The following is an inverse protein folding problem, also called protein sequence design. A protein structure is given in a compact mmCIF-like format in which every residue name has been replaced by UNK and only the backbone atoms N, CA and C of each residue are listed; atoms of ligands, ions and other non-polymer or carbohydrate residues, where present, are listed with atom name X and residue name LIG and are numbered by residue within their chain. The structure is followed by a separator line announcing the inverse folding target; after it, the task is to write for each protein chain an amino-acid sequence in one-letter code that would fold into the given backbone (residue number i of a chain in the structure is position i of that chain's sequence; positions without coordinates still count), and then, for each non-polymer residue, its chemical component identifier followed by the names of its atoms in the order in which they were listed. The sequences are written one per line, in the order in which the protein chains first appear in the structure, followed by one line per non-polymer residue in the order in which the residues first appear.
data_IF_356217395110
#
_entry.id   IF_356217395110
#
_cell.length_a   1.000
_cell.length_b   1.000
_cell.length_c   1.000
_cell.angle_alpha   90.00
_cell.angle_beta   90.00
_cell.angle_gamma   90.00
#
_symmetry.space_group_name_H-M   'P 1'
#
loop_
_entity.id
_entity.type
_entity.pdbx_description
1 polymer ?
#
# COMPACT_ATOMS: atom_id res chain seq x y z
N UNK A 1 4.18 33.22 28.39
CA UNK A 1 3.33 32.47 27.22
C UNK A 1 4.48 32.01 26.39
N UNK A 2 4.71 30.85 26.03
CA UNK A 2 5.81 30.60 24.86
C UNK A 2 5.20 30.40 23.57
N UNK A 3 5.45 31.48 22.57
CA UNK A 3 5.31 31.18 21.25
C UNK A 3 6.00 30.27 20.59
N UNK A 4 5.28 29.38 19.54
CA UNK A 4 5.37 28.05 19.02
C UNK A 4 6.35 28.81 17.50
N UNK A 5 7.62 27.79 17.77
CA UNK A 5 8.09 27.27 16.84
C UNK A 5 7.75 27.21 15.43
N UNK A 6 7.80 27.94 14.27
CA UNK A 6 7.10 27.88 13.03
C UNK A 6 8.21 26.86 12.69
N UNK A 7 8.13 25.32 12.60
CA UNK A 7 9.58 24.66 11.77
C UNK A 7 9.17 24.36 10.75
N UNK A 8 8.60 25.12 9.71
CA UNK A 8 9.05 24.91 8.06
C UNK A 8 9.09 27.05 7.86
N UNK A 9 10.16 27.03 7.02
CA UNK A 9 9.70 28.64 5.99
C UNK A 9 8.90 28.46 4.97
N UNK A 10 8.29 29.42 4.47
CA UNK A 10 7.40 29.33 3.22
C UNK A 10 8.18 28.92 1.87
N UNK A 11 7.47 28.16 1.24
CA UNK A 11 7.58 27.30 -0.28
C UNK A 11 8.15 28.79 -0.77
N UNK A 12 9.26 28.94 -1.71
CA UNK A 12 8.67 29.69 -2.57
C UNK A 12 7.99 29.18 -4.14
N UNK A 13 6.87 29.98 -4.32
CA UNK A 13 6.30 29.58 -5.67
C UNK A 13 6.41 30.25 -6.74
N UNK A 14 8.13 29.53 -7.36
CA UNK A 14 7.83 30.20 -8.60
C UNK A 14 7.19 29.07 -9.47
N UNK A 15 6.05 29.80 -10.46
CA UNK A 15 5.17 29.12 -11.63
C UNK A 15 6.33 29.01 -12.64
N UNK A 16 6.47 27.40 -12.62
CA UNK A 16 6.78 26.92 -13.89
C UNK A 16 6.08 26.39 -14.78
N UNK A 17 5.97 26.91 -16.66
CA UNK A 17 5.23 26.79 -17.08
C UNK A 17 5.03 25.28 -17.62
N UNK A 18 4.05 24.75 -17.99
CA UNK A 18 3.76 23.29 -18.21
C UNK A 18 4.53 22.89 -19.74
N UNK A 19 5.29 22.71 -19.86
CA UNK A 19 5.76 21.85 -21.17
C UNK A 19 5.11 20.42 -20.27
N UNK A 20 4.28 19.73 -21.63
CA UNK A 20 3.77 18.38 -20.96
C UNK A 20 4.99 17.50 -21.47
N UNK A 21 6.10 17.35 -21.09
CA UNK A 21 6.58 16.01 -21.40
C UNK A 21 6.19 14.74 -21.17
N UNK A 22 6.18 13.90 -21.52
CA UNK A 22 5.65 12.09 -21.09
C UNK A 22 6.44 12.54 -19.77
N UNK A 23 5.28 12.12 -18.34
CA UNK A 23 5.66 12.37 -17.17
C UNK A 23 5.86 10.56 -16.87
N UNK A 24 7.65 10.17 -16.73
CA UNK A 24 7.90 9.58 -16.60
C UNK A 24 8.31 9.57 -14.83
N UNK A 25 7.63 7.83 -14.47
CA UNK A 25 7.26 8.14 -12.72
C UNK A 25 9.04 8.28 -12.49
N UNK A 26 8.85 9.25 -11.75
CA UNK A 26 10.04 9.29 -10.80
C UNK A 26 10.79 7.51 -10.24
N UNK A 27 12.10 7.36 -10.33
CA UNK A 27 12.25 5.53 -10.25
C UNK A 27 14.20 5.86 -9.50
N UNK A 28 14.73 4.67 -9.15
CA UNK A 28 16.21 4.85 -8.65
C UNK A 28 15.77 3.44 -9.06
N UNK A 29 17.23 3.18 -10.24
CA UNK A 29 17.66 2.01 -10.47
C UNK A 29 17.73 0.77 -9.85
N UNK A 30 18.54 1.30 -8.69
CA UNK A 30 18.28 -0.02 -7.26
C UNK A 30 17.57 0.08 -6.05
N UNK A 31 16.59 0.73 -6.47
CA UNK A 31 15.30 0.20 -5.00
C UNK A 31 14.48 -0.47 -5.75
N UNK A 32 14.15 -1.46 -5.24
CA UNK A 32 13.62 -2.48 -5.13
C UNK A 32 12.19 -2.46 -5.46
N UNK A 33 11.90 -1.35 -4.45
CA UNK A 33 9.88 -0.98 -4.70
C UNK A 33 9.68 -0.20 -5.67
N UNK A 34 10.85 0.93 -6.79
CA UNK A 34 10.58 1.39 -8.39
C UNK A 34 10.53 -0.15 -9.22
N UNK A 35 11.35 -0.81 -9.08
CA UNK A 35 11.65 -2.33 -9.55
C UNK A 35 10.23 -2.98 -9.87
N UNK A 36 9.34 -3.44 -8.07
CA UNK A 36 8.41 -4.00 -7.94
C UNK A 36 6.94 -2.84 -9.00
N UNK A 37 7.23 -1.60 -8.54
CA UNK A 37 6.24 -0.55 -8.95
C UNK A 37 6.37 -0.50 -10.83
N UNK A 38 7.25 -0.88 -11.37
CA UNK A 38 7.67 -0.98 -12.83
C UNK A 38 6.88 -2.35 -13.52
N UNK A 39 6.74 -3.06 -12.60
CA UNK A 39 7.05 -4.96 -13.08
C UNK A 39 5.21 -5.00 -12.92
N UNK A 40 4.08 -4.17 -12.11
CA UNK A 40 3.03 -4.41 -12.26
C UNK A 40 2.37 -3.04 -12.12
N UNK A 41 1.90 -2.96 -13.65
CA UNK A 41 0.60 -1.98 -14.05
C UNK A 41 -0.46 -1.71 -12.95
N UNK A 42 -1.30 -0.62 -13.14
CA UNK A 42 -2.39 -0.54 -12.51
C UNK A 42 -3.28 -1.04 -12.72
N UNK A 43 -4.37 -1.71 -11.76
CA UNK A 43 -5.66 -2.32 -11.91
C UNK A 43 -6.63 -1.87 -11.23
N UNK A 44 -7.86 -1.71 -11.44
CA UNK A 44 -9.10 -1.59 -10.60
C UNK A 44 -8.87 -2.73 -9.20
N UNK A 45 -8.95 -2.23 -7.73
CA UNK A 45 -9.04 -2.79 -7.07
C UNK A 45 -10.04 -3.60 -6.76
N UNK A 46 -11.17 -3.70 -7.21
CA UNK A 46 -12.37 -4.82 -7.36
C UNK A 46 -11.78 -5.64 -8.12
N UNK A 47 -11.18 -6.12 -9.11
CA UNK A 47 -10.79 -6.98 -9.72
C UNK A 47 -9.97 -8.18 -9.36
N UNK A 48 -10.57 -8.89 -8.75
CA UNK A 48 -9.30 -9.70 -8.07
C UNK A 48 -8.72 -11.00 -8.88
N UNK A 49 -9.20 -11.23 -10.24
CA UNK A 49 -8.56 -12.37 -11.17
C UNK A 49 -7.19 -11.53 -11.71
N UNK A 50 -7.05 -10.20 -12.07
CA UNK A 50 -6.29 -9.55 -13.01
C UNK A 50 -4.59 -9.59 -12.08
N UNK A 51 -4.60 -9.88 -11.17
CA UNK A 51 -3.48 -10.10 -10.29
C UNK A 51 -2.98 -10.96 -9.87
N UNK A 52 -3.34 -12.36 -10.37
CA UNK A 52 -2.92 -13.60 -10.46
C UNK A 52 -1.98 -14.51 -11.25
N UNK A 53 -1.84 -13.71 -12.57
CA UNK A 53 -0.83 -13.67 -13.56
C UNK A 53 0.28 -13.32 -13.27
N UNK A 54 1.11 -14.21 -12.09
CA UNK A 54 2.30 -14.12 -11.80
C UNK A 54 2.55 -14.87 -13.49
N UNK A 55 3.71 -14.28 -14.55
CA UNK A 55 4.30 -14.41 -16.08
C UNK A 55 5.20 -16.14 -15.41
N UNK A 56 4.04 -16.83 -15.16
CA UNK A 56 4.94 -18.34 -15.56
C UNK A 56 5.16 -18.46 -17.01
N UNK A 57 5.67 -17.26 -17.62
CA UNK A 57 6.00 -17.77 -19.01
C UNK A 57 6.72 -18.78 -18.89
N UNK A 58 6.39 -20.21 -19.59
CA UNK A 58 7.09 -21.30 -20.07
C UNK A 58 7.63 -20.60 -21.48
N UNK A 59 8.06 -19.48 -21.46
CA UNK A 59 8.53 -19.32 -22.10
C UNK A 59 10.20 -19.44 -22.47
N UNK A 60 11.23 -20.02 -23.38
CA UNK A 60 12.62 -20.22 -22.53
C UNK A 60 13.41 -19.22 -21.84
N UNK A 61 14.37 -19.54 -21.42
CA UNK A 61 15.23 -18.31 -20.59
C UNK A 61 15.71 -17.35 -21.09
N UNK A 62 15.17 -16.31 -22.05
CA UNK A 62 15.42 -15.12 -22.20
C UNK A 62 16.27 -14.67 -20.51
N UNK A 63 17.39 -13.78 -20.82
CA UNK A 63 18.30 -13.33 -19.61
C UNK A 63 18.06 -12.47 -19.09
N UNK A 64 16.65 -11.85 -19.59
CA UNK A 64 16.02 -10.67 -18.73
C UNK A 64 15.87 -11.54 -17.27
N UNK A 65 16.94 -10.83 -16.03
CA UNK A 65 16.39 -11.29 -14.47
C UNK A 65 15.09 -11.00 -14.55
N UNK A 66 14.62 -12.01 -13.62
CA UNK A 66 13.27 -12.53 -13.40
C UNK A 66 12.46 -11.01 -12.97
N UNK A 67 11.45 -10.68 -13.31
CA UNK A 67 11.10 -9.29 -12.58
C UNK A 67 10.63 -9.70 -11.41
N UNK A 68 10.78 -8.35 -10.23
CA UNK A 68 11.00 -8.91 -8.98
C UNK A 68 9.69 -9.68 -8.77
N UNK A 69 9.70 -10.29 -7.96
CA UNK A 69 8.55 -11.07 -7.44
C UNK A 69 7.78 -10.69 -6.31
N UNK A 70 6.75 -10.26 -6.27
CA UNK A 70 6.01 -9.52 -5.07
C UNK A 70 4.50 -10.12 -4.90
N UNK A 71 4.09 -10.45 -3.96
CA UNK A 71 2.54 -11.01 -3.66
C UNK A 71 2.01 -10.06 -3.19
N UNK A 72 1.24 -9.57 -4.71
CA UNK A 72 0.41 -8.37 -4.90
C UNK A 72 -0.50 -8.14 -4.20
N UNK A 73 -0.87 -7.12 -3.50
CA UNK A 73 -2.57 -6.93 -2.78
C UNK A 73 -2.96 -5.80 -3.88
N UNK A 74 -2.47 -4.81 -3.93
CA UNK A 74 -2.93 -3.70 -4.31
C UNK A 74 -2.33 -3.11 -5.40
N UNK A 75 -2.78 -2.52 -6.60
CA UNK A 75 -2.05 -1.35 -7.39
C UNK A 75 -2.90 -0.67 -8.22
N UNK A 76 -2.59 0.90 -7.86
CA UNK A 76 -3.62 1.74 -8.26
C UNK A 76 -2.31 2.59 -9.36
N UNK A 77 -2.90 4.02 -9.24
CA UNK A 77 -1.98 4.56 -10.28
C UNK A 77 -0.93 5.24 -9.14
N UNK A 78 -1.25 5.89 -7.93
CA UNK A 78 -0.61 5.88 -7.07
C UNK A 78 0.08 5.22 -6.18
N UNK A 79 -0.34 4.10 -5.88
CA UNK A 79 -0.27 3.35 -4.45
C UNK A 79 -0.17 2.16 -4.88
N UNK A 80 1.19 1.19 -4.34
CA UNK A 80 0.93 -0.06 -4.50
C UNK A 80 1.08 -0.73 -2.83
N UNK A 81 0.08 -1.95 -2.72
CA UNK A 81 0.75 -2.99 -0.95
C UNK A 81 0.71 -4.33 -1.99
N UNK A 82 1.82 -4.79 -1.02
CA UNK A 82 1.84 -6.07 -1.09
C UNK A 82 2.84 -6.74 0.28
N UNK A 83 2.44 -8.12 -0.02
CA UNK A 83 2.97 -8.83 1.60
C UNK A 83 4.65 -8.34 1.32
N UNK A 84 5.05 -8.48 3.34
CA UNK A 84 6.63 -8.15 3.43
C UNK A 84 7.39 -9.65 3.29
N UNK A 85 8.22 -9.76 2.41
CA UNK A 85 8.89 -10.59 2.75
C UNK A 85 9.80 -11.27 3.88
N UNK A 86 9.90 -10.62 4.78
CA UNK A 86 10.39 -10.86 6.51
C UNK A 86 9.42 -10.36 7.21
N UNK A 87 8.17 -11.12 6.87
CA UNK A 87 6.97 -10.92 7.98
C UNK A 87 7.03 -10.75 9.24
N UNK A 88 6.76 -9.53 10.00
CA UNK A 88 6.72 -9.76 11.69
C UNK A 88 5.28 -10.57 11.92
N UNK A 89 4.40 -11.20 11.55
CA UNK A 89 3.29 -11.29 11.93
C UNK A 89 2.56 -11.59 10.70
N UNK A 90 1.79 -13.00 10.32
CA UNK A 90 0.75 -12.81 9.13
C UNK A 90 0.25 -11.95 8.67
N UNK A 91 0.44 -11.95 7.00
CA UNK A 91 -0.65 -10.65 6.70
C UNK A 91 0.33 -9.38 7.22
N UNK A 92 1.60 -9.14 7.20
CA UNK A 92 2.63 -8.03 7.30
C UNK A 92 2.57 -7.44 6.05
N UNK A 93 1.85 -6.30 5.46
CA UNK A 93 1.92 -5.68 4.48
C UNK A 93 2.56 -3.89 4.55
N UNK A 94 2.89 -4.18 3.01
CA UNK A 94 3.72 -2.85 2.76
C UNK A 94 2.77 -1.93 1.44
N UNK A 95 2.68 -0.84 2.23
CA UNK A 95 1.93 0.16 1.46
C UNK A 95 3.03 1.13 0.78
N UNK A 96 3.14 1.47 -0.12
CA UNK A 96 4.15 2.19 -1.24
C UNK A 96 3.55 3.02 -2.33
N UNK A 97 4.26 4.17 -2.23
CA UNK A 97 4.27 5.07 -3.32
C UNK A 97 4.47 4.57 -4.49
N UNK A 98 3.62 4.61 -5.74
CA UNK A 98 4.86 4.24 -7.04
C UNK A 98 5.89 4.88 -7.12
N UNK A 99 5.55 6.42 -6.92
CA UNK A 99 6.56 7.41 -7.26
C UNK A 99 7.53 7.07 -6.53
N UNK A 100 8.67 7.05 -7.08
CA UNK A 100 9.96 7.34 -5.59
C UNK A 100 10.53 8.87 -4.77
N UNK A 101 10.06 8.51 -3.54
CA UNK A 101 9.93 9.52 -2.82
C UNK A 101 11.30 8.75 -1.59
N UNK A 102 12.29 9.16 -1.53
CA UNK A 102 13.13 8.37 -0.31
C UNK A 102 12.59 8.34 1.33
N UNK A 103 12.06 9.71 1.75
CA UNK A 103 11.14 10.00 2.80
C UNK A 103 10.21 10.55 2.30
N UNK A 104 8.89 10.52 3.97
CA UNK A 104 7.43 11.01 3.86
C UNK A 104 7.61 12.32 3.18
N UNK A 105 8.33 13.26 3.82
CA UNK A 105 9.10 14.66 3.59
C UNK A 105 8.84 14.92 1.90
N UNK A 106 9.09 13.99 1.40
CA UNK A 106 9.48 14.29 0.05
C UNK A 106 8.37 14.11 -0.62
N UNK A 107 6.92 13.61 0.18
CA UNK A 107 6.15 13.35 -1.01
C UNK A 107 5.24 14.58 -1.20
N UNK A 108 4.57 14.54 -2.25
CA UNK A 108 3.63 15.85 -2.36
C UNK A 108 2.36 15.73 -2.06
N UNK A 109 1.37 16.44 -1.94
CA UNK A 109 0.33 16.79 -1.57
C UNK A 109 -0.88 15.22 -2.20
N UNK A 110 -0.76 15.49 -3.34
CA UNK A 110 -1.46 14.47 -4.45
C UNK A 110 -1.08 12.62 -4.14
N UNK A 111 0.12 12.57 -4.12
CA UNK A 111 0.34 11.07 -3.60
C UNK A 111 0.44 10.94 -2.29
N UNK A 112 0.17 12.04 -1.29
CA UNK A 112 0.13 11.69 -0.07
C UNK A 112 -1.53 11.52 0.13
N UNK A 113 -2.73 12.29 -0.74
CA UNK A 113 -4.01 12.02 -0.42
C UNK A 113 -4.33 10.87 -0.80
N UNK A 114 -2.98 9.69 -1.62
CA UNK A 114 -3.56 8.60 -2.02
C UNK A 114 -3.11 7.56 -0.71
N UNK A 115 -2.02 7.65 -0.45
CA UNK A 115 -1.55 7.17 0.31
C UNK A 115 -2.67 7.04 1.79
N UNK A 116 -3.03 8.18 2.16
CA UNK A 116 -3.81 8.46 3.03
C UNK A 116 -4.81 7.49 3.15
N UNK A 117 -5.23 7.71 1.65
CA UNK A 117 -6.80 6.94 1.54
C UNK A 117 -6.86 5.53 1.83
N UNK A 118 -5.77 4.75 0.93
CA UNK A 118 -5.47 3.68 1.40
C UNK A 118 -5.43 3.20 2.05
N UNK A 119 -4.26 3.60 2.94
CA UNK A 119 -4.25 3.06 4.35
C UNK A 119 -5.28 2.29 5.14
N UNK A 120 -6.26 3.45 5.80
CA UNK A 120 -7.63 2.91 6.67
C UNK A 120 -8.03 1.95 5.77
N UNK A 121 -8.59 1.61 3.85
CA UNK A 121 -9.06 1.15 3.30
C UNK A 121 -8.46 -0.58 3.41
N UNK A 122 -6.86 -0.61 3.42
CA UNK A 122 -6.14 -1.87 3.36
C UNK A 122 -5.94 -2.50 5.16
N UNK A 123 -5.85 -1.35 5.78
CA UNK A 123 -5.89 -1.70 6.92
C UNK A 123 -7.41 -2.27 7.37
N UNK A 124 -8.24 -2.23 7.26
CA UNK A 124 -9.72 -2.89 7.07
C UNK A 124 -9.34 -4.44 6.17
N UNK A 125 -9.23 -4.02 5.04
CA UNK A 125 -8.91 -5.24 4.72
C UNK A 125 -8.06 -6.72 5.24
N UNK A 126 -6.93 -6.09 5.50
CA UNK A 126 -5.94 -6.82 6.04
C UNK A 126 -6.30 -7.51 7.54
N UNK A 127 -6.74 -6.67 8.58
CA UNK A 127 -7.51 -6.65 9.84
C UNK A 127 -8.81 -8.51 10.19
N UNK A 128 -9.47 -7.79 9.20
CA UNK A 128 -10.83 -8.97 8.95
C UNK A 128 -10.11 -9.68 8.13
N UNK A 129 -9.58 -10.34 7.07
CA UNK A 129 -8.68 -11.18 6.43
C UNK A 129 -7.93 -12.13 7.56
N UNK A 130 -7.01 -11.37 8.58
CA UNK A 130 -5.82 -12.29 9.05
C UNK A 130 -6.55 -12.72 10.54
N UNK A 131 -7.34 -11.60 11.40
CA UNK A 131 -7.80 -11.32 12.40
C UNK A 131 -8.89 -11.78 13.18
N UNK A 132 -9.59 -11.88 11.47
CA UNK A 132 -11.24 -11.72 11.63
C UNK A 132 -12.10 -10.61 12.17
N UNK A 133 -13.19 -11.07 12.22
CA UNK A 133 -14.00 -10.37 12.86
C UNK A 133 -14.81 -10.41 14.09
N UNK A 134 -14.95 -11.32 14.84
CA UNK A 134 -15.52 -12.29 15.87
C UNK A 134 -14.78 -12.00 17.11
N UNK A 135 -15.11 -11.41 18.07
CA UNK A 135 -14.07 -11.52 19.65
C UNK A 135 -13.22 -12.49 19.70
N UNK A 136 -12.03 -12.42 20.56
CA UNK A 136 -11.02 -12.71 20.74
C UNK A 136 -11.54 -13.62 22.15
N UNK A 137 -10.26 -14.78 22.68
CA UNK A 137 -10.58 -15.52 23.42
C UNK A 137 -10.99 -14.79 24.45
N UNK A 138 -9.94 -13.17 24.86
CA UNK A 138 -10.38 -12.61 25.78
C UNK A 138 -11.53 -11.78 25.77
N UNK A 139 -12.65 -11.59 24.40
CA UNK A 139 -13.54 -10.98 24.02
C UNK A 139 -13.46 -9.63 23.51
N UNK A 140 -12.27 -9.34 23.07
CA UNK A 140 -11.71 -8.44 23.08
C UNK A 140 -12.06 -7.79 21.20
N UNK A 141 -11.81 -6.84 20.82
CA UNK A 141 -12.03 -6.66 19.59
C UNK A 141 -10.86 -7.00 18.39
N UNK A 142 -10.90 -8.14 17.64
CA UNK A 142 -9.64 -8.53 17.18
C UNK A 142 -8.99 -7.83 16.27
N UNK A 143 -8.98 -7.04 16.09
CA UNK A 143 -8.98 -5.77 15.24
C UNK A 143 -7.53 -4.55 15.34
N UNK A 144 -6.50 -5.81 15.76
CA UNK A 144 -5.64 -4.87 16.47
C UNK A 144 -4.20 -5.01 15.77
N UNK A 145 -3.32 -3.65 15.17
CA UNK A 145 -2.58 -3.75 14.69
C UNK A 145 -1.74 -2.46 14.87
N UNK A 146 -0.49 -2.65 13.81
CA UNK A 146 0.24 -1.47 13.89
C UNK A 146 0.10 -0.51 12.80
N UNK A 147 0.49 0.62 12.58
CA UNK A 147 0.95 1.06 11.57
C UNK A 147 2.42 1.51 11.62
N UNK A 148 3.29 1.50 10.66
CA UNK A 148 4.79 1.55 11.40
C UNK A 148 5.20 2.62 9.98
N UNK A 149 6.22 3.53 9.75
CA UNK A 149 6.86 4.24 9.01
C UNK A 149 7.77 5.13 8.85
N UNK A 150 8.98 4.83 8.82
CA UNK A 150 10.10 5.44 9.12
C UNK A 150 10.88 5.93 8.16
N UNK A 151 11.83 7.11 8.55
CA UNK A 151 12.52 8.09 7.41
C UNK A 151 13.71 8.31 7.94
N UNK A 152 15.11 7.79 7.52
CA UNK A 152 15.94 7.85 7.44
C UNK A 152 16.76 6.79 8.35
N UNK A 153 18.08 6.12 7.88
CA UNK A 153 18.40 4.78 8.60
C UNK A 153 18.58 5.36 10.30
N UNK A 154 18.57 6.56 10.86
CA UNK A 154 18.59 6.52 12.41
C UNK A 154 17.24 5.98 12.79
N UNK A 155 16.35 6.23 11.93
CA UNK A 155 14.59 5.50 12.34
C UNK A 155 14.52 4.13 12.04
N UNK A 156 15.48 3.34 11.86
CA UNK A 156 15.06 2.38 11.16
C UNK A 156 14.96 2.03 9.85
N UNK A 157 14.93 3.18 8.86
CA UNK A 157 14.43 2.84 7.18
C UNK A 157 15.42 2.18 6.54
N UNK A 158 15.06 0.68 6.41
CA UNK A 158 16.29 0.38 5.32
C UNK A 158 15.77 -0.02 3.78
N UNK A 159 15.05 0.46 3.32
CA UNK A 159 14.85 0.87 2.16
C UNK A 159 14.19 2.25 1.99
N UNK A 160 15.11 3.05 0.98
CA UNK A 160 14.99 4.29 1.13
C UNK A 160 14.05 4.98 -0.41
N UNK A 161 12.56 4.30 0.34
CA UNK A 161 11.30 4.53 -0.76
C UNK A 161 10.47 4.77 0.55
N UNK A 162 9.10 5.73 0.35
CA UNK A 162 8.50 5.91 0.83
C UNK A 162 7.55 4.31 1.58
N UNK A 163 7.39 4.09 2.27
CA UNK A 163 6.62 2.65 2.65
C UNK A 163 6.13 2.75 3.80
N UNK A 164 4.94 2.32 3.85
CA UNK A 164 4.22 2.20 5.42
C UNK A 164 4.06 0.76 5.84
N UNK A 165 4.34 0.36 6.93
CA UNK A 165 3.84 -0.95 7.23
C UNK A 165 2.52 -0.87 7.89
N UNK A 166 1.65 -2.44 7.82
CA UNK A 166 0.32 -2.71 8.53
C UNK A 166 0.66 -4.00 8.68
N UNK A 167 0.82 -4.35 10.13
CA UNK A 167 1.33 -5.23 10.65
C UNK A 167 0.37 -5.50 12.18
N UNK A 168 -0.63 -6.59 11.40
CA UNK A 168 -1.54 -7.55 12.01
C UNK A 168 -1.07 -8.16 13.13
N UNK A 169 -1.49 -7.78 15.13
CA UNK A 169 -1.49 -8.06 16.03
C UNK A 169 -2.26 -9.41 16.54
N UNK A 170 -1.38 -10.64 16.29
CA UNK A 170 -2.87 -11.82 16.63
C UNK A 170 -2.83 -11.76 18.29
N UNK A 171 -4.09 -12.53 18.95
CA UNK A 171 -3.80 -11.98 20.23
C UNK A 171 -2.70 -12.94 20.80
N UNK A 172 -2.68 -12.34 22.05
CA UNK A 172 -1.10 -12.59 23.11
C UNK A 172 -2.32 -14.16 23.72
N UNK A 173 -1.66 -14.88 23.49
CA UNK A 173 -1.79 -16.43 23.99
C UNK A 173 -1.57 -16.43 25.64
N UNK A 174 -2.40 -16.57 26.29
CA UNK A 174 -2.50 -16.86 28.21
C UNK A 174 -0.94 -16.67 28.19
N UNK A 175 -0.43 -17.81 27.75
CA UNK A 175 1.09 -18.45 28.21
C UNK A 175 2.29 -17.33 27.42
N UNK A 176 1.78 -16.46 26.38
CA UNK A 176 2.57 -15.35 25.84
C UNK A 176 3.15 -14.62 26.91
N UNK A 177 4.29 -14.48 27.47
CA UNK A 177 5.06 -13.58 28.22
C UNK A 177 4.45 -11.69 28.08
N UNK A 178 3.37 -10.87 28.31
CA UNK A 178 3.48 -9.73 28.30
C UNK A 178 4.27 -8.67 28.12
N UNK A 179 5.48 -9.31 29.00
CA UNK A 179 6.92 -8.48 29.01
C UNK A 179 7.78 -8.88 28.09
N UNK A 180 8.23 -8.45 26.74
CA UNK A 180 9.01 -9.08 25.28
C UNK A 180 8.36 -7.64 24.35
N UNK A 181 10.13 -7.67 23.76
CA UNK A 181 10.35 -6.26 22.97
C UNK A 181 8.88 -6.64 21.50
N UNK A 182 8.49 -8.08 21.48
CA UNK A 182 7.37 -8.14 20.87
C UNK A 182 6.04 -7.20 20.77
N UNK A 183 5.85 -6.55 21.98
CA UNK A 183 4.41 -5.53 22.17
C UNK A 183 5.45 -4.23 21.34
N UNK A 184 6.42 -4.23 21.00
CA UNK A 184 7.62 -2.78 21.11
C UNK A 184 7.23 -2.53 19.86
N UNK A 185 6.15 -1.36 19.19
CA UNK A 185 6.64 -0.78 17.73
C UNK A 185 7.15 -1.41 16.59
N UNK A 186 6.54 -2.44 15.69
CA UNK A 186 6.98 -3.46 15.21
C UNK A 186 8.29 -4.22 15.25
N UNK A 187 9.06 -4.20 16.32
CA UNK A 187 9.90 -5.31 16.45
C UNK A 187 9.66 -6.47 17.04
N UNK A 188 10.31 -7.55 16.48
CA UNK A 188 10.02 -9.01 16.90
C UNK A 188 10.73 -9.93 15.65
N UNK A 189 11.13 -11.26 16.08
CA UNK A 189 11.31 -12.19 15.35
C UNK A 189 10.64 -12.17 13.87
N UNK A 190 11.41 -12.06 12.82
CA UNK A 190 11.18 -12.60 11.54
C UNK A 190 11.26 -13.56 10.60
N UNK A 191 10.34 -13.86 9.94
CA UNK A 191 10.59 -15.57 9.52
C UNK A 191 10.36 -14.99 7.93
N UNK A 192 11.03 -15.63 7.19
CA UNK A 192 10.97 -15.49 5.87
C UNK A 192 9.35 -16.16 4.83
N UNK A 193 8.85 -15.14 3.90
CA UNK A 193 7.63 -15.67 3.60
C UNK A 193 7.56 -16.67 2.70
N UNK A 194 6.89 -17.60 3.01
CA UNK A 194 6.52 -18.77 2.12
C UNK A 194 5.51 -18.39 1.47
N UNK A 195 6.08 -19.35 0.44
CA UNK A 195 5.24 -18.71 -1.08
C UNK A 195 4.22 -19.05 -1.29
N UNK A 196 3.49 -20.29 -0.89
CA UNK A 196 2.61 -20.89 -0.96
C UNK A 196 1.47 -20.46 -0.22
N UNK A 197 1.90 -19.94 1.55
CA UNK A 197 1.22 -19.12 2.40
C UNK A 197 1.03 -18.27 1.67
N UNK A 198 1.37 -17.12 1.53
CA UNK A 198 1.64 -15.86 0.95
C UNK A 198 0.45 -15.84 -0.30
N UNK A 199 1.01 -16.78 -1.67
CA UNK A 199 -0.11 -17.23 -2.53
C UNK A 199 -1.81 -16.70 -1.70
N UNK A 200 -2.13 -18.06 -1.04
CA UNK A 200 -3.14 -18.17 -0.43
C UNK A 200 -3.74 -16.82 0.40
N UNK A 201 -2.57 -16.47 1.45
CA UNK A 201 -2.99 -14.56 1.66
C UNK A 201 -3.06 -13.81 1.21
N UNK A 202 -2.74 -13.58 -0.13
CA UNK A 202 -3.19 -12.57 -0.91
C UNK A 202 -4.17 -13.03 -1.98
N UNK A 203 -4.85 -14.27 -1.71
CA UNK A 203 -5.67 -14.65 -2.86
C UNK A 203 -7.55 -13.67 -1.69
N UNK A 204 -6.81 -14.17 -0.61
CA UNK A 204 -7.90 -13.68 0.93
C UNK A 204 -8.06 -12.47 0.97
N UNK A 205 -7.18 -11.85 1.17
CA UNK A 205 -6.58 -10.45 0.99
C UNK A 205 -7.74 -9.28 -0.10
N UNK A 206 -6.95 -9.90 -1.43
CA UNK A 206 -7.64 -9.28 -2.70
C UNK A 206 -9.29 -9.32 -2.40
N UNK A 207 -9.71 -10.80 -1.78
CA UNK A 207 -11.34 -11.04 -2.10
C UNK A 207 -11.91 -9.65 -1.19
N UNK A 208 -11.52 -9.80 0.06
CA UNK A 208 -12.14 -8.95 1.10
C UNK A 208 -11.60 -7.37 0.79
N UNK A 209 -10.72 -6.94 -0.10
CA UNK A 209 -10.53 -5.67 -0.88
C UNK A 209 -11.55 -5.57 -1.60
N UNK A 210 -11.78 -5.92 -2.08
CA UNK A 210 -12.78 -6.21 -3.03
C UNK A 210 -14.29 -5.87 -2.43
N UNK A 211 -14.61 -6.82 -1.51
CA UNK A 211 -15.57 -6.21 -0.95
C UNK A 211 -15.72 -5.05 0.05
N UNK A 212 -14.41 -4.26 0.32
CA UNK A 212 -14.75 -3.39 0.87
C UNK A 212 -14.34 -1.82 0.17
N UNK A 213 -14.12 -2.43 -1.23
CA UNK A 213 -14.01 -1.29 -2.40
C UNK A 213 -15.56 -1.48 -2.59
N UNK A 214 -16.54 -2.32 -2.89
CA UNK A 214 -17.50 -2.46 -2.86
C UNK A 214 -18.36 -1.30 -1.73
N UNK A 215 -18.16 -1.62 -0.01
CA UNK A 215 -18.70 -0.85 0.93
C UNK A 215 -18.57 0.35 0.72
N UNK A 216 -17.26 0.60 0.34
CA UNK A 216 -16.89 2.09 0.12
C UNK A 216 -17.34 2.94 -0.91
N UNK A 217 -18.21 2.06 -1.59
CA UNK A 217 -18.79 2.88 -2.76
C UNK A 217 -20.47 3.14 -2.57
N UNK A 218 -20.72 2.38 -1.86
CA UNK A 218 -22.16 2.19 -1.69
C UNK A 218 -22.45 2.97 0.08
N UNK A 219 -21.49 3.14 0.67
CA UNK A 219 -21.94 3.55 2.39
C UNK A 219 -20.78 5.05 1.89
N UNK A 220 -20.04 5.26 1.31
CA UNK A 220 -19.11 6.78 1.44
C UNK A 220 -19.46 7.33 0.11
N UNK A 221 -19.93 6.76 -1.13
CA UNK A 221 -20.35 7.20 -2.58
C UNK A 221 -18.66 7.52 -3.39
N UNK A 222 -17.85 6.71 -2.96
CA UNK A 222 -16.45 6.81 -3.40
C UNK A 222 -16.19 5.63 -4.25
N UNK A 223 -15.97 5.67 -5.55
CA UNK A 223 -16.21 4.69 -6.41
C UNK A 223 -14.32 4.58 -6.42
N UNK A 224 -13.44 3.79 -5.64
CA UNK A 224 -12.26 3.53 -5.91
C UNK A 224 -11.55 2.55 -7.03
N UNK A 225 -12.20 2.46 -8.16
CA UNK A 225 -11.71 1.86 -9.36
C UNK A 225 -11.67 2.89 -10.89
N UNK A 226 -12.09 4.04 -9.89
CA UNK A 226 -11.88 5.19 -11.16
C UNK A 226 -10.52 6.06 -10.88
N UNK A 227 -9.71 5.79 -9.94
CA UNK A 227 -8.21 6.32 -9.52
C UNK A 227 -7.64 5.62 -11.06
N UNK A 228 -7.75 5.10 -11.59
CA UNK A 228 -7.02 5.20 -13.05
C UNK A 228 -8.13 5.35 -13.90
N UNK A 229 -7.58 6.89 -14.45
CA UNK A 229 -7.97 7.71 -15.91
C UNK A 229 -7.45 6.14 -16.76
N UNK A 230 -8.23 5.28 -16.99
CA UNK A 230 -7.62 4.09 -18.01
C UNK A 230 -8.57 4.72 -19.39
N UNK A 231 -7.77 5.38 -20.15
CA UNK A 231 -8.13 5.47 -21.27
C UNK A 231 -9.15 7.11 -21.23
N UNK A 232 -8.36 8.17 -22.43
CA UNK A 232 -9.29 9.28 -22.41
C UNK A 232 -10.92 9.05 -23.02
N UNK A 233 -11.97 8.98 -22.08
CA UNK A 233 -13.23 9.90 -22.10
C UNK A 233 -13.08 11.37 -22.43
N UNK A 234 -13.05 11.86 -23.76
CA UNK A 234 -13.95 13.14 -23.97
C UNK A 234 -14.97 13.19 -24.12
N UNK A 235 -15.75 13.21 -22.95
CA UNK A 235 -16.97 13.34 -22.75
C UNK A 235 -17.54 14.44 -22.75
N UNK A 236 -17.65 15.93 -23.52
CA UNK A 236 -17.91 16.56 -23.58
C UNK A 236 -19.77 16.50 -22.89
N UNK A 237 -20.18 16.98 -21.45
CA UNK A 237 -21.37 16.77 -21.69
C UNK A 237 -21.67 18.34 -21.94
N UNK A 238 -22.13 18.70 -23.07
CA UNK A 238 -22.87 19.44 -23.49
C UNK A 238 -24.51 19.77 -22.60
N UNK A 239 -24.38 20.80 -21.69
CA UNK A 239 -25.63 21.39 -20.87
C UNK A 239 -26.92 21.25 -21.69
N UNK A 240 -28.08 20.72 -20.78
CA UNK A 240 -29.57 20.96 -21.60
C UNK A 240 -29.59 22.60 -22.19
N UNK A 241 -29.94 22.70 -23.40
CA UNK A 241 -30.33 24.43 -23.37
C UNK A 241 -32.29 24.62 -22.99
N UNK A 242 -32.17 25.63 -21.93
CA UNK A 242 -33.75 25.85 -21.26
C UNK A 242 -34.26 26.00 -23.00
N UNK A 243 -35.66 25.61 -23.30
CA UNK A 243 -36.54 26.44 -24.12
C UNK A 243 -37.43 26.55 -23.55
#
# INVERSE_FOLDING_TARGET
MTSPATIWPPASLKRAKSSRKPTTIPSSPNCPFCAIAAAHPPSPPSRVDVLNKSHTTTAKPDTRSPAPQAHLILSTKHVLAFLDIMPLTRGHVLVISRDHHEKLGNVGVEVGKELGKWLPILSRAVTRTVLGTELDSRREDPAQWNVVQNNGPRASQTIPHVHFHIIPRPPLDTDTPQEGGWLMFGRGQREELDDNEAQETVAQLRAELAREVARVKEVEGIDLDLDGEFGQAKGKWRGLSKL
#
